data_IF_071556332684
#
_entry.id   IF_071556332684
#
_cell.length_a   1.000
_cell.length_b   1.000
_cell.length_c   1.000
_cell.angle_alpha   90.00
_cell.angle_beta   90.00
_cell.angle_gamma   90.00
#
_symmetry.space_group_name_H-M   'P 1'
#
loop_
_entity.id
_entity.type
_entity.pdbx_description
1 polymer ?
#
# COMPACT_ATOMS: atom_id res chain seq x y z
N UNK A 1 12.45 -2.61 -27.49
CA UNK A 1 11.60 -2.27 -25.88
C UNK A 1 10.38 -3.51 -26.42
N UNK A 2 9.85 -4.32 -25.80
CA UNK A 2 9.14 -5.24 -25.94
C UNK A 2 7.88 -4.94 -25.16
N UNK A 3 6.71 -4.57 -25.32
CA UNK A 3 5.30 -4.54 -24.34
C UNK A 3 4.49 -5.14 -24.39
N UNK A 4 4.67 -6.58 -24.84
CA UNK A 4 3.66 -7.48 -24.48
C UNK A 4 3.87 -8.07 -23.61
N UNK A 5 2.75 -8.84 -23.05
CA UNK A 5 2.85 -9.70 -21.38
C UNK A 5 3.42 -11.49 -22.30
N UNK A 6 4.09 -11.78 -21.71
CA UNK A 6 4.94 -13.39 -21.39
C UNK A 6 2.91 -14.32 -21.23
N UNK A 7 3.30 -15.54 -21.88
CA UNK A 7 2.32 -16.41 -21.39
C UNK A 7 2.09 -16.49 -19.54
N UNK A 8 3.38 -16.43 -19.24
CA UNK A 8 2.74 -16.30 -17.35
C UNK A 8 2.71 -15.44 -16.81
N UNK A 9 2.76 -14.32 -17.42
CA UNK A 9 2.48 -13.00 -17.00
C UNK A 9 0.59 -12.66 -17.44
N UNK A 10 0.33 -13.15 -18.53
CA UNK A 10 -1.14 -13.23 -18.83
C UNK A 10 -1.71 -13.78 -18.03
N UNK A 11 -1.41 -15.40 -17.44
CA UNK A 11 -2.14 -16.26 -16.46
C UNK A 11 -1.84 -15.55 -15.00
N UNK A 12 -1.05 -14.96 -14.90
CA UNK A 12 -1.17 -14.43 -13.65
C UNK A 12 -2.29 -13.20 -13.17
N UNK A 13 -2.57 -12.06 -14.49
CA UNK A 13 -3.36 -11.27 -14.61
C UNK A 13 -4.66 -11.84 -14.98
N UNK A 14 -4.78 -13.13 -15.50
CA UNK A 14 -5.89 -13.91 -15.61
C UNK A 14 -6.56 -14.47 -14.11
N UNK A 15 -5.63 -14.92 -13.52
CA UNK A 15 -6.05 -15.81 -12.70
C UNK A 15 -6.27 -14.95 -11.17
N UNK A 16 -5.45 -13.66 -11.08
CA UNK A 16 -5.83 -12.43 -10.38
C UNK A 16 -7.04 -11.99 -10.73
N UNK A 17 -7.78 -11.76 -11.60
CA UNK A 17 -8.99 -10.88 -11.78
C UNK A 17 -9.87 -11.94 -12.21
N UNK A 18 -9.67 -13.08 -12.30
CA UNK A 18 -10.73 -14.29 -11.37
C UNK A 18 -10.58 -14.26 -10.69
N UNK A 19 -9.95 -14.17 -9.46
CA UNK A 19 -10.26 -14.18 -8.38
C UNK A 19 -10.94 -12.54 -7.60
N UNK A 20 -10.29 -11.57 -8.13
CA UNK A 20 -10.95 -10.22 -7.45
C UNK A 20 -12.23 -10.29 -8.14
N UNK A 21 -12.63 -10.27 -9.51
CA UNK A 21 -14.41 -10.56 -9.46
C UNK A 21 -15.07 -11.69 -9.03
N UNK A 22 -14.61 -12.56 -9.00
CA UNK A 22 -15.76 -13.87 -8.14
C UNK A 22 -15.44 -13.53 -6.51
N UNK A 23 -14.36 -13.79 -5.70
CA UNK A 23 -13.84 -13.89 -4.78
C UNK A 23 -14.11 -12.64 -3.63
N UNK A 24 -13.87 -11.09 -4.32
CA UNK A 24 -13.78 -9.74 -3.62
C UNK A 24 -14.96 -8.86 -3.72
N UNK A 25 -15.28 -9.30 -5.59
CA UNK A 25 -16.28 -8.04 -5.92
C UNK A 25 -17.48 -8.26 -5.12
N UNK A 26 -18.18 -9.63 -4.82
CA UNK A 26 -19.23 -9.76 -3.41
C UNK A 26 -19.49 -9.10 -2.63
N UNK A 27 -18.14 -9.04 -1.69
CA UNK A 27 -18.22 -8.46 -0.54
C UNK A 27 -18.22 -6.78 -0.35
N UNK A 28 -18.03 -6.23 -1.42
CA UNK A 28 -17.32 -4.96 -1.54
C UNK A 28 -18.64 -4.25 -0.81
N UNK A 29 -19.51 -4.40 -0.87
CA UNK A 29 -20.70 -3.79 -0.64
C UNK A 29 -21.50 -3.63 0.80
N UNK A 30 -20.94 -5.09 1.40
CA UNK A 30 -20.94 -4.87 2.74
C UNK A 30 -20.04 -4.95 3.85
N UNK A 31 -18.52 -4.47 3.11
CA UNK A 31 -17.80 -3.37 3.49
C UNK A 31 -17.17 -2.43 3.80
N UNK A 32 -17.78 -1.68 2.29
CA UNK A 32 -18.02 -0.29 2.42
C UNK A 32 -19.32 0.13 3.15
N UNK A 33 -20.27 -0.46 3.11
CA UNK A 33 -21.52 0.21 4.02
C UNK A 33 -21.22 0.12 5.59
N UNK A 34 -20.61 -1.27 5.87
CA UNK A 34 -20.54 -1.39 7.15
C UNK A 34 -19.40 -0.84 8.20
N UNK A 35 -18.43 -0.51 7.16
CA UNK A 35 -16.93 -0.23 7.47
C UNK A 35 -16.42 -1.47 8.11
N UNK A 36 -16.74 -2.00 8.61
CA UNK A 36 -16.25 -3.69 9.08
C UNK A 36 -15.72 -4.57 8.13
N UNK A 37 -14.60 -5.29 8.23
CA UNK A 37 -14.09 -6.52 7.57
C UNK A 37 -14.13 -7.84 8.70
N UNK A 38 -15.41 -8.12 8.10
CA UNK A 38 -15.42 -9.70 9.82
C UNK A 38 -14.40 -10.54 9.51
N UNK A 39 -13.86 -11.21 11.30
CA UNK A 39 -12.96 -12.26 10.85
C UNK A 39 -12.99 -13.29 10.30
N UNK A 40 -14.37 -13.86 10.28
CA UNK A 40 -14.67 -14.85 9.64
C UNK A 40 -14.52 -14.93 7.86
N UNK A 41 -14.48 -13.25 7.54
CA UNK A 41 -14.60 -13.33 5.92
C UNK A 41 -13.45 -13.27 5.32
N UNK A 42 -12.36 -12.45 6.50
CA UNK A 42 -10.90 -12.17 6.41
C UNK A 42 -10.93 -13.77 6.23
N UNK A 43 -10.80 -14.97 7.42
CA UNK A 43 -10.05 -15.98 7.02
C UNK A 43 -10.83 -17.16 6.11
N UNK A 44 -11.78 -16.72 5.40
CA UNK A 44 -12.34 -17.82 4.29
C UNK A 44 -11.80 -17.26 2.85
N UNK A 45 -11.84 -16.02 2.55
CA UNK A 45 -10.84 -15.46 1.38
C UNK A 45 -9.15 -15.52 1.46
N UNK A 46 -9.05 -15.57 2.66
CA UNK A 46 -7.36 -16.19 2.98
C UNK A 46 -7.22 -17.46 2.46
N UNK A 47 -7.86 -18.21 3.24
CA UNK A 47 -8.15 -19.57 2.80
C UNK A 47 -7.87 -19.74 1.41
N UNK A 48 -9.27 -19.46 0.33
CA UNK A 48 -9.33 -19.21 -0.85
C UNK A 48 -7.86 -18.47 -1.92
N UNK A 49 -7.08 -17.61 -0.93
CA UNK A 49 -6.01 -16.73 -1.74
C UNK A 49 -4.93 -17.78 -1.76
N UNK A 50 -4.94 -18.25 -0.42
CA UNK A 50 -3.54 -19.48 -0.33
C UNK A 50 -3.78 -20.74 -1.02
N UNK A 51 -5.08 -21.25 -1.58
CA UNK A 51 -5.34 -22.35 -2.58
C UNK A 51 -5.23 -22.23 -3.55
N UNK A 52 -5.62 -20.89 -4.28
CA UNK A 52 -5.28 -20.53 -5.40
C UNK A 52 -3.93 -19.75 -5.43
N UNK A 53 -3.13 -19.62 -4.83
CA UNK A 53 -1.36 -19.25 -5.02
C UNK A 53 -1.26 -17.71 -4.86
N UNK A 54 -2.11 -17.02 -4.29
CA UNK A 54 -2.46 -15.94 -4.81
C UNK A 54 -1.75 -15.05 -3.49
N UNK A 55 -2.46 -15.94 -2.32
CA UNK A 55 -1.07 -15.55 -1.09
C UNK A 55 0.07 -15.36 -0.79
N UNK A 56 0.72 -14.52 0.10
CA UNK A 56 2.50 -14.44 -0.10
C UNK A 56 3.64 -14.32 -1.59
N UNK A 57 2.10 -13.77 -2.76
CA UNK A 57 2.66 -13.30 -4.21
C UNK A 57 4.30 -12.93 -4.04
N UNK A 58 3.82 -11.87 -3.16
CA UNK A 58 5.31 -10.81 -3.11
C UNK A 58 6.51 -11.00 -2.34
N UNK A 59 6.37 -12.56 -1.58
CA UNK A 59 7.64 -13.01 -1.19
C UNK A 59 8.94 -13.73 -2.42
N UNK A 60 9.88 -13.99 -2.32
CA UNK A 60 10.94 -14.96 -2.38
C UNK A 60 10.59 -16.48 -2.73
N UNK A 61 10.68 -16.96 -3.51
CA UNK A 61 10.64 -18.50 -3.72
C UNK A 61 11.18 -19.42 -2.38
N UNK A 62 12.65 -18.88 -1.73
CA UNK A 62 12.83 -19.62 -1.18
C UNK A 62 12.78 -19.81 0.38
N UNK A 63 11.54 -18.83 0.71
CA UNK A 63 11.15 -18.97 2.08
C UNK A 63 9.65 -19.02 1.83
N UNK A 64 9.19 -19.51 0.79
CA UNK A 64 7.67 -20.26 0.12
C UNK A 64 6.79 -19.25 -0.25
N UNK A 65 6.97 -18.28 -0.63
CA UNK A 65 6.55 -17.33 -1.93
C UNK A 65 6.43 -17.24 -3.43
N UNK A 66 5.89 -16.56 -4.12
CA UNK A 66 5.51 -17.12 -6.01
C UNK A 66 6.97 -16.38 -6.43
N UNK A 67 8.06 -15.99 -5.46
CA UNK A 67 8.96 -15.30 -6.54
C UNK A 67 8.74 -14.86 -7.25
N UNK A 68 7.95 -13.79 -7.79
CA UNK A 68 7.78 -13.02 -9.02
C UNK A 68 8.54 -11.66 -9.05
N UNK A 69 8.95 -11.55 -10.61
CA UNK A 69 9.77 -10.75 -10.99
C UNK A 69 8.84 -9.17 -10.07
N UNK A 70 9.60 -8.41 -10.22
CA UNK A 70 9.15 -6.87 -10.04
C UNK A 70 7.84 -6.52 -10.91
N UNK A 71 7.76 -6.54 -12.41
CA UNK A 71 6.44 -6.52 -13.47
C UNK A 71 5.52 -7.43 -12.95
N UNK A 72 6.16 -8.94 -12.80
CA UNK A 72 4.78 -9.84 -12.77
C UNK A 72 4.17 -9.24 -11.56
N UNK A 73 4.71 -9.16 -10.53
CA UNK A 73 4.46 -8.64 -8.91
C UNK A 73 3.38 -7.04 -9.42
N UNK A 74 3.96 -6.56 -9.80
CA UNK A 74 2.90 -5.31 -10.26
C UNK A 74 1.76 -5.47 -11.10
N UNK A 75 1.62 -6.42 -11.88
CA UNK A 75 0.56 -7.02 -12.58
C UNK A 75 0.02 -7.58 -11.73
N UNK A 76 0.56 -8.29 -11.10
CA UNK A 76 -0.60 -8.84 -9.74
C UNK A 76 -1.53 -7.83 -8.88
N UNK A 77 -0.37 -6.82 -8.09
CA UNK A 77 -0.84 -5.54 -7.88
C UNK A 77 -2.10 -4.76 -8.79
N UNK A 78 -2.02 -4.48 -9.69
CA UNK A 78 -2.90 -3.74 -10.33
C UNK A 78 -4.21 -4.54 -10.87
N UNK A 79 -4.08 -5.69 -10.38
CA UNK A 79 -5.39 -6.84 -10.44
C UNK A 79 -5.88 -6.32 -9.31
N UNK A 80 -5.32 -6.46 -8.30
CA UNK A 80 -6.05 -6.80 -7.18
C UNK A 80 -6.37 -5.36 -6.58
N UNK A 81 -5.70 -4.17 -6.87
CA UNK A 81 -6.17 -2.71 -6.97
C UNK A 81 -7.46 -2.84 -7.60
N UNK A 82 -8.38 -3.29 -8.44
CA UNK A 82 -9.26 -3.45 -8.86
C UNK A 82 -10.66 -3.60 -7.45
N UNK A 83 -10.25 -4.26 -6.72
CA UNK A 83 -11.08 -4.47 -5.85
C UNK A 83 -11.24 -3.53 -4.22
N UNK A 84 -12.18 -3.32 -3.24
CA UNK A 84 -11.99 -2.40 -2.27
C UNK A 84 -10.66 -2.94 -1.51
N UNK A 85 -9.59 -1.50 -1.21
CA UNK A 85 -8.67 -2.21 -0.48
C UNK A 85 -8.39 -2.99 1.04
N UNK A 86 -9.36 -2.92 1.64
CA UNK A 86 -9.18 -3.93 2.91
C UNK A 86 -9.49 -5.55 2.51
N UNK A 87 -10.34 -5.66 1.23
CA UNK A 87 -10.41 -7.00 1.01
C UNK A 87 -9.17 -7.78 0.11
N UNK A 88 -8.62 -7.02 -0.83
CA UNK A 88 -7.39 -7.29 -1.39
C UNK A 88 -6.11 -7.33 -0.52
N UNK A 89 -5.74 -6.28 0.59
CA UNK A 89 -4.92 -6.07 1.20
C UNK A 89 -5.05 -6.54 2.49
N UNK A 90 -6.25 -7.23 3.35
CA UNK A 90 -6.04 -7.86 4.49
C UNK A 90 -6.34 -9.35 4.45
N UNK A 91 -6.72 -9.88 3.15
CA UNK A 91 -7.48 -10.97 2.73
C UNK A 91 -5.78 -11.82 1.75
N UNK A 92 -5.67 -11.15 1.09
CA UNK A 92 -4.62 -11.37 -0.48
C UNK A 92 -3.43 -11.10 -0.34
N UNK A 93 -3.02 -9.98 -0.36
CA UNK A 93 -1.62 -9.15 -0.68
C UNK A 93 -0.84 -9.14 0.40
N UNK A 94 -0.62 -10.43 1.33
CA UNK A 94 0.42 -10.05 2.74
C UNK A 94 1.49 -11.55 2.54
N UNK A 95 2.77 -11.67 3.23
CA UNK A 95 2.70 -10.47 4.59
C UNK A 95 3.50 -9.27 3.70
N UNK A 96 3.85 -8.52 4.58
CA UNK A 96 4.97 -7.85 4.57
C UNK A 96 6.23 -8.12 4.04
N UNK A 97 6.83 -7.88 2.75
CA UNK A 97 8.54 -8.09 2.76
C UNK A 97 9.51 -7.25 3.72
N UNK A 98 9.00 -6.53 4.21
CA UNK A 98 10.19 -6.06 5.80
C UNK A 98 10.53 -7.18 6.62
N UNK A 99 9.56 -8.40 6.94
CA UNK A 99 9.72 -9.31 7.39
C UNK A 99 11.29 -10.24 6.43
N UNK A 100 11.75 -9.60 5.84
CA UNK A 100 12.80 -10.45 5.33
C UNK A 100 13.89 -10.32 5.58
N UNK A 101 14.12 -9.19 6.49
CA UNK A 101 15.03 -8.41 7.55
C UNK A 101 15.65 -9.01 8.42
N UNK A 102 14.43 -10.23 8.86
CA UNK A 102 14.99 -11.23 10.14
C UNK A 102 15.76 -11.39 10.53
N UNK A 103 16.54 -12.13 11.40
CA UNK A 103 17.33 -13.38 11.87
C UNK A 103 16.64 -14.18 11.34
N UNK A 104 17.17 -15.62 11.33
CA UNK A 104 16.58 -17.15 11.40
C UNK A 104 15.80 -17.15 11.88
N UNK A 105 15.83 -16.89 13.17
CA UNK A 105 14.98 -17.33 14.81
C UNK A 105 13.89 -16.23 14.46
N UNK A 106 14.40 -15.01 14.21
CA UNK A 106 12.72 -13.89 14.00
C UNK A 106 12.13 -14.35 12.56
N UNK A 107 12.97 -14.72 11.41
CA UNK A 107 12.05 -15.74 10.58
C UNK A 107 11.23 -16.78 10.85
N UNK A 108 11.77 -17.91 11.59
CA UNK A 108 10.71 -18.84 12.38
C UNK A 108 9.79 -18.49 13.18
N UNK A 109 10.00 -17.46 13.83
CA UNK A 109 8.82 -16.88 14.53
C UNK A 109 7.64 -15.99 13.92
N UNK A 110 8.35 -15.15 13.06
CA UNK A 110 7.05 -14.44 12.29
C UNK A 110 6.94 -14.49 11.15
N UNK A 111 8.10 -14.01 10.16
CA UNK A 111 7.88 -14.33 8.85
C UNK A 111 7.39 -15.83 8.32
N UNK A 112 8.02 -16.96 8.77
CA UNK A 112 7.13 -18.11 7.92
C UNK A 112 5.76 -18.69 8.53
N UNK A 113 5.26 -18.04 9.49
CA UNK A 113 3.96 -18.02 9.57
C UNK A 113 2.91 -17.16 9.37
N UNK A 114 3.92 -15.89 8.98
CA UNK A 114 3.67 -15.15 8.19
C UNK A 114 3.11 -15.26 6.89
N UNK A 115 3.45 -15.87 6.16
CA UNK A 115 3.50 -16.66 4.73
C UNK A 115 2.79 -17.95 5.11
N UNK A 116 2.48 -18.59 5.87
CA UNK A 116 1.27 -19.55 5.86
C UNK A 116 0.06 -19.07 6.26
N UNK A 117 0.16 -17.85 6.55
CA UNK A 117 -1.17 -17.16 7.03
C UNK A 117 -1.75 -17.15 8.06
N UNK A 118 -1.09 -17.83 8.99
CA UNK A 118 -1.41 -18.17 10.60
C UNK A 118 -1.18 -16.68 11.20
N UNK A 119 -0.29 -15.78 10.71
CA UNK A 119 -0.11 -14.82 11.93
C UNK A 119 -0.26 -13.61 10.76
N UNK A 120 -0.52 -12.55 11.40
CA UNK A 120 -0.34 -11.02 10.50
C UNK A 120 0.17 -9.92 11.45
N UNK A 121 0.93 -8.90 10.48
CA UNK A 121 1.73 -8.25 10.95
C UNK A 121 0.97 -6.61 10.47
N UNK A 122 1.60 -5.85 11.68
CA UNK A 122 1.53 -4.16 11.14
C UNK A 122 2.50 -3.29 11.42
N UNK A 123 2.31 -2.09 10.77
CA UNK A 123 3.71 -1.45 10.41
C UNK A 123 3.15 -0.10 10.98
N UNK A 124 4.60 0.48 12.25
CA UNK A 124 4.23 1.37 13.18
C UNK A 124 5.43 2.68 13.09
N UNK A 125 4.91 3.07 12.18
CA UNK A 125 6.32 4.64 11.54
C UNK A 125 5.77 5.85 12.53
N UNK A 126 4.99 6.23 11.68
CA UNK A 126 4.16 7.41 12.11
C UNK A 126 3.29 8.01 13.13
N UNK A 127 3.39 9.30 13.76
CA UNK A 127 3.02 9.76 15.12
C UNK A 127 2.21 10.82 15.07
N UNK A 128 1.71 11.35 15.86
CA UNK A 128 0.66 12.36 15.87
C UNK A 128 2.02 13.90 15.81
N UNK A 129 2.90 13.78 15.59
CA UNK A 129 3.80 14.86 15.22
C UNK A 129 4.81 14.48 14.32
N UNK A 130 4.61 13.53 13.57
CA UNK A 130 5.74 12.97 12.66
C UNK A 130 5.10 12.38 11.64
N UNK A 131 4.84 12.49 10.72
CA UNK A 131 4.24 11.81 9.53
C UNK A 131 5.32 12.03 7.86
N UNK A 132 5.45 13.06 6.82
CA UNK A 132 6.29 13.28 5.85
C UNK A 132 8.06 13.34 6.94
N UNK A 133 7.88 14.41 8.07
CA UNK A 133 8.72 14.05 8.77
C UNK A 133 9.22 12.92 9.31
N UNK A 134 9.77 11.96 9.41
CA UNK A 134 9.62 10.14 9.97
C UNK A 134 11.05 11.03 11.18
N UNK A 135 12.13 11.56 10.65
CA UNK A 135 12.75 11.59 11.56
C UNK A 135 12.62 12.34 12.44
N UNK A 136 11.56 13.13 12.63
CA UNK A 136 11.18 14.47 13.98
C UNK A 136 10.17 13.45 14.73
N UNK A 137 10.29 12.12 14.82
CA UNK A 137 9.43 10.65 15.91
C UNK A 137 9.87 11.49 16.86
N UNK A 138 9.30 11.15 18.10
CA UNK A 138 9.47 11.33 19.64
C UNK A 138 9.43 9.90 20.41
N UNK A 139 8.71 9.20 19.95
CA UNK A 139 8.82 7.51 20.06
C UNK A 139 9.92 7.36 20.30
N UNK A 140 10.47 6.77 21.85
CA UNK A 140 11.57 6.41 21.91
C UNK A 140 12.20 4.94 22.32
N UNK A 141 12.90 4.63 21.93
CA UNK A 141 13.50 3.42 22.94
C UNK A 141 15.48 3.36 23.38
N UNK A 142 15.15 3.08 24.54
CA UNK A 142 15.93 3.40 25.67
C UNK A 142 16.68 2.22 26.27
N UNK A 143 18.00 2.15 25.81
CA UNK A 143 18.79 0.64 26.16
C UNK A 143 18.89 0.72 28.06
N UNK A 144 18.51 -0.62 28.31
CA UNK A 144 18.69 -0.67 29.72
C UNK A 144 18.98 -2.09 30.17
N UNK A 145 20.16 -2.13 30.08
CA UNK A 145 21.06 -3.67 30.17
C UNK A 145 21.31 -4.39 29.19
N UNK A 146 20.74 -5.37 29.14
CA UNK A 146 20.20 -6.06 27.55
C UNK A 146 19.21 -6.15 26.91
N UNK A 147 18.41 -5.02 27.68
CA UNK A 147 17.00 -4.94 27.03
C UNK A 147 16.51 -3.34 26.18
N UNK A 148 15.33 -3.28 25.77
CA UNK A 148 15.28 -2.24 25.34
C UNK A 148 13.77 -1.76 26.05
N UNK A 149 13.83 -0.68 26.41
CA UNK A 149 12.48 0.15 27.30
C UNK A 149 11.68 1.30 25.85
N UNK A 150 10.68 0.67 25.44
CA UNK A 150 10.14 1.90 24.50
C UNK A 150 8.69 2.66 24.98
N UNK A 151 8.82 3.91 24.89
CA UNK A 151 7.87 4.87 25.33
C UNK A 151 7.67 5.32 23.87
N UNK A 152 6.12 5.89 23.58
CA UNK A 152 5.29 7.12 22.94
C UNK A 152 4.57 6.39 21.98
N UNK A 153 3.79 7.24 21.42
CA UNK A 153 2.45 6.70 20.39
C UNK A 153 2.58 6.63 19.19
N UNK A 154 1.98 5.83 18.44
CA UNK A 154 1.89 5.81 16.89
C UNK A 154 0.51 5.94 16.68
N UNK A 155 0.12 6.53 15.37
CA UNK A 155 -1.07 6.66 15.18
C UNK A 155 -1.16 6.10 13.70
N UNK A 156 -2.21 5.67 12.85
CA UNK A 156 -2.97 5.46 11.56
C UNK A 156 -2.17 4.24 11.15
N UNK A 157 -1.86 3.40 12.39
CA UNK A 157 -1.55 2.04 12.14
C UNK A 157 -2.35 1.15 11.34
N UNK A 158 -2.54 0.83 10.43
CA UNK A 158 -3.45 -0.19 9.70
C UNK A 158 -3.31 -1.62 10.05
N UNK A 159 -4.26 -2.60 9.90
CA UNK A 159 -4.41 -3.91 10.39
C UNK A 159 -4.26 -3.80 11.84
N UNK A 160 -3.70 -3.10 13.26
CA UNK A 160 -2.87 -3.16 14.86
C UNK A 160 -4.64 -3.81 15.13
N UNK A 161 -5.15 -3.92 15.26
CA UNK A 161 -6.83 -4.31 15.98
C UNK A 161 -6.63 -6.38 15.58
N UNK A 162 -6.17 -6.73 14.32
CA UNK A 162 -5.99 -7.31 13.83
C UNK A 162 -5.01 -8.33 13.95
N UNK A 163 -3.52 -7.58 14.12
CA UNK A 163 -2.37 -7.96 13.77
C UNK A 163 -1.61 -8.99 15.29
N UNK A 164 -0.79 -10.03 14.99
CA UNK A 164 -0.36 -10.77 16.40
C UNK A 164 0.73 -10.23 16.38
N UNK A 165 1.47 -9.12 16.36
CA UNK A 165 2.82 -7.99 16.38
C UNK A 165 2.51 -7.23 15.71
N UNK A 166 3.88 -6.15 16.24
CA UNK A 166 3.60 -4.79 15.53
C UNK A 166 5.49 -4.98 14.76
N UNK A 167 5.41 -4.63 14.16
CA UNK A 167 7.21 -3.58 13.11
C UNK A 167 7.08 -2.22 13.96
N UNK A 168 8.07 -2.14 14.45
CA UNK A 168 7.56 -0.68 15.41
C UNK A 168 9.14 0.21 14.96
N UNK A 169 8.91 1.63 14.49
CA UNK A 169 10.13 2.19 14.72
C UNK A 169 10.09 3.36 15.41
N UNK A 170 11.46 3.32 16.52
CA UNK A 170 11.77 4.27 17.60
C UNK A 170 13.17 4.97 17.15
N UNK A 171 12.90 5.79 17.84
CA UNK A 171 14.36 6.89 18.41
C UNK A 171 14.93 6.45 19.04
N UNK A 172 16.31 5.72 18.82
CA UNK A 172 16.97 4.54 19.83
C UNK A 172 18.31 5.46 20.18
N UNK A 173 18.51 7.04 19.29
CA UNK A 173 20.13 8.04 19.16
C UNK A 173 19.73 8.72 18.76
N UNK A 174 21.04 9.54 18.83
CA UNK A 174 21.21 10.93 18.07
C UNK A 174 22.71 10.84 17.94
N UNK A 175 22.60 11.62 16.43
CA UNK A 175 24.14 11.70 15.88
C UNK A 175 24.34 13.35 15.32
N UNK A 176 25.32 13.57 14.87
CA UNK A 176 26.05 15.08 14.78
C UNK A 176 25.30 14.85 13.09
N UNK A 177 25.00 16.09 12.31
CA UNK A 177 24.93 16.08 11.21
C UNK A 177 24.97 17.41 10.69
N UNK A 178 25.59 18.05 9.32
CA UNK A 178 25.37 19.18 9.30
C UNK A 178 23.92 20.38 9.16
N UNK A 179 23.35 19.82 9.08
CA UNK A 179 22.25 20.60 9.83
C UNK A 179 21.01 20.11 11.23
N UNK A 180 22.37 20.08 12.28
CA UNK A 180 22.03 19.83 13.19
C UNK A 180 22.11 18.05 14.05
N UNK A 181 21.37 18.27 15.23
CA UNK A 181 21.50 16.48 15.72
C UNK A 181 20.13 15.99 14.84
N UNK A 182 20.51 14.51 14.41
CA UNK A 182 19.31 13.79 13.77
C UNK A 182 19.75 12.51 14.62
N UNK A 183 18.49 11.85 14.46
CA UNK A 183 17.78 11.20 15.08
C UNK A 183 18.40 9.87 14.32
N UNK A 184 18.60 8.79 15.33
CA UNK A 184 18.93 7.16 15.02
C UNK A 184 18.17 6.80 15.22
N UNK A 185 17.35 5.72 14.41
CA UNK A 185 16.39 4.86 14.43
C UNK A 185 16.66 3.48 14.10
N UNK A 186 15.89 2.90 15.07
CA UNK A 186 15.74 1.22 15.05
C UNK A 186 14.38 0.76 15.11
N UNK A 187 14.34 -0.08 14.36
CA UNK A 187 12.84 -1.03 14.65
C UNK A 187 13.28 -2.47 15.37
N UNK A 188 12.08 -2.82 15.85
CA UNK A 188 11.62 -3.63 16.75
C UNK A 188 10.52 -4.29 16.15
N UNK A 189 10.36 -6.24 16.36
CA UNK A 189 9.33 -6.63 16.78
C UNK A 189 8.21 -6.52 18.01
N UNK A 190 7.18 -6.28 18.38
CA UNK A 190 6.44 -5.70 19.72
C UNK A 190 5.52 -6.90 19.31
N UNK A 191 5.13 -7.91 20.07
CA UNK A 191 4.36 -9.58 20.01
C UNK A 191 2.85 -8.90 21.05
N UNK A 192 2.04 -8.95 20.22
CA UNK A 192 0.49 -8.18 21.01
C UNK A 192 0.57 -9.11 22.28
N UNK A 193 -0.37 -8.11 23.25
CA UNK A 193 0.14 -8.51 24.79
C UNK A 193 1.03 -8.54 25.36
N UNK A 194 2.23 -7.82 25.02
CA UNK A 194 3.50 -7.57 25.68
C UNK A 194 3.20 -6.34 26.83
N UNK A 195 3.47 -6.51 27.61
CA UNK A 195 3.57 -5.78 28.90
C UNK A 195 4.19 -3.72 28.45
N UNK A 196 2.94 -2.90 29.13
CA UNK A 196 2.99 -1.56 28.17
C UNK A 196 2.98 -1.51 26.84
N UNK A 197 2.52 -2.66 25.95
CA UNK A 197 2.19 -2.03 24.87
C UNK A 197 0.68 -2.33 24.28
N UNK A 198 -0.22 -1.13 24.08
CA UNK A 198 -1.62 -1.27 24.01
C UNK A 198 -2.18 -0.92 22.62
N UNK A 199 -2.84 -1.32 21.25
CA UNK A 199 -3.76 -1.03 20.72
C UNK A 199 -5.26 -0.39 21.42
N UNK A 200 -5.25 0.68 20.41
CA UNK A 200 -6.36 1.22 20.81
C UNK A 200 -7.14 1.68 19.42
N UNK A 201 -8.47 1.95 19.36
CA UNK A 201 -9.54 2.56 18.50
C UNK A 201 -8.56 3.78 17.77
N UNK A 202 -8.82 3.69 16.33
CA UNK A 202 -7.92 4.75 15.95
C UNK A 202 -9.35 5.94 15.41
N UNK A 203 -8.49 6.19 13.88
CA UNK A 203 -9.79 7.38 13.69
C UNK A 203 -10.73 6.82 12.54
N UNK A 204 -11.63 6.89 12.06
CA UNK A 204 -12.50 6.53 11.00
C UNK A 204 -12.48 7.45 10.31
N UNK A 205 -11.99 6.67 8.76
CA UNK A 205 -11.31 7.02 7.47
C UNK A 205 -12.73 7.23 6.60
N UNK A 206 -12.60 8.13 5.95
CA UNK A 206 -13.57 8.45 4.59
C UNK A 206 -13.28 7.31 3.89
N UNK A 207 -11.73 7.13 3.45
CA UNK A 207 -11.47 6.16 2.24
C UNK A 207 -10.80 4.79 2.79
N UNK A 208 -11.08 3.99 1.63
CA UNK A 208 -10.35 2.06 2.51
C UNK A 208 -11.55 1.57 3.37
N UNK A 209 -12.54 1.93 3.39
CA UNK A 209 -13.53 1.69 4.49
C UNK A 209 -13.49 0.05 4.72
N UNK A 210 -13.70 -0.22 6.25
CA UNK A 210 -13.04 -2.12 6.45
C UNK A 210 -11.85 -1.85 6.61
N UNK A 211 -10.91 -1.02 6.18
CA UNK A 211 -9.10 -0.70 6.44
C UNK A 211 -9.29 -0.32 7.88
N UNK A 212 -8.73 -1.07 9.09
CA UNK A 212 -8.84 -0.15 9.98
C UNK A 212 -7.56 0.78 10.32
N UNK A 213 -7.70 2.05 10.87
CA UNK A 213 -6.60 2.35 11.76
C UNK A 213 -6.39 2.78 12.99
N UNK A 214 -5.54 2.30 13.77
CA UNK A 214 -5.74 1.82 15.04
C UNK A 214 -4.29 3.33 15.83
N UNK A 215 -4.46 3.42 17.00
CA UNK A 215 -3.21 4.10 17.78
C UNK A 215 -2.88 3.03 18.75
N UNK A 216 -0.89 3.01 18.75
CA UNK A 216 -0.40 2.00 19.43
C UNK A 216 0.55 2.87 20.65
N UNK A 217 0.11 2.35 21.93
CA UNK A 217 0.78 3.25 22.76
C UNK A 217 1.74 2.09 23.56
N UNK A 218 2.97 2.81 23.77
CA UNK A 218 4.26 2.09 24.50
C UNK A 218 4.27 2.66 25.69
N UNK A 219 4.32 2.06 26.55
CA UNK A 219 4.47 3.27 28.54
C UNK A 219 4.93 1.87 29.31
N UNK A 220 6.81 2.35 29.07
CA UNK A 220 7.79 1.34 30.05
C UNK A 220 7.48 -0.14 29.24
N UNK A 221 7.38 -0.16 27.75
CA UNK A 221 7.26 -1.49 27.05
C UNK A 221 8.68 -1.58 27.12
N UNK A 222 8.89 -3.05 27.29
CA UNK A 222 10.61 -3.58 27.48
C UNK A 222 10.23 -5.15 27.02
N UNK A 223 11.48 -4.82 25.96
CA UNK A 223 11.36 -6.07 25.28
C UNK A 223 13.10 -6.30 25.00
N UNK A 224 13.40 -7.51 25.18
CA UNK A 224 14.57 -8.46 24.87
C UNK A 224 15.29 -7.63 23.66
N UNK A 225 16.77 -7.92 23.58
CA UNK A 225 17.40 -6.83 22.11
C UNK A 225 17.61 -8.07 21.04
N UNK A 226 16.85 -9.43 21.50
CA UNK A 226 16.31 -10.21 19.90
C UNK A 226 14.78 -9.80 19.43
N UNK A 227 14.72 -8.86 19.73
CA UNK A 227 13.24 -8.08 19.23
C UNK A 227 13.54 -6.75 18.41
N UNK A 228 15.39 -6.96 18.49
CA UNK A 228 15.54 -5.73 17.41
C UNK A 228 15.59 -6.46 16.15
N UNK A 229 14.82 -5.65 14.86
CA UNK A 229 15.05 -6.24 13.43
C UNK A 229 15.83 -4.98 13.11
N UNK A 230 16.79 -6.12 12.04
CA UNK A 230 17.94 -5.62 11.20
C UNK A 230 18.95 -5.53 12.30
N UNK A 231 19.66 -4.07 11.94
CA UNK A 231 20.61 -3.52 13.33
C UNK A 231 20.36 -2.08 13.78
N UNK A 232 20.71 -1.83 15.27
CA UNK A 232 20.77 -1.18 16.03
C UNK A 232 21.13 -0.06 15.23
N UNK A 233 20.11 1.65 15.02
CA UNK A 233 20.33 2.57 14.68
C UNK A 233 20.25 2.35 13.14
N UNK A 234 19.69 1.27 12.72
CA UNK A 234 19.92 1.60 11.37
C UNK A 234 18.37 0.65 10.82
N UNK A 235 17.51 1.04 11.44
CA UNK A 235 16.06 1.06 11.25
C UNK A 235 15.32 1.44 9.94
N UNK A 236 16.10 2.92 9.71
CA UNK A 236 15.87 3.71 8.36
C UNK A 236 16.25 2.44 7.36
N UNK A 237 17.41 2.16 7.14
CA UNK A 237 17.80 1.25 6.03
C UNK A 237 16.83 0.13 5.84
N UNK A 238 16.31 -0.70 7.05
CA UNK A 238 15.04 -1.43 6.74
C UNK A 238 13.84 -0.86 6.18
N UNK A 239 13.27 0.56 6.68
CA UNK A 239 12.64 0.96 5.99
C UNK A 239 12.62 1.68 4.58
N UNK A 240 13.61 2.10 4.08
CA UNK A 240 13.75 2.28 3.13
C UNK A 240 13.85 1.28 1.85
N UNK A 241 14.22 0.15 2.37
CA UNK A 241 14.20 -0.89 1.25
C UNK A 241 12.26 -1.08 1.13
N UNK A 242 11.76 -1.37 2.11
CA UNK A 242 10.32 -1.39 2.12
C UNK A 242 10.10 -0.46 1.03
N UNK A 243 9.73 0.83 1.58
CA UNK A 243 9.28 2.36 0.97
C UNK A 243 9.13 2.22 -0.59
N UNK A 244 10.70 1.42 -1.23
CA UNK A 244 10.73 1.78 -2.30
C UNK A 244 9.76 0.92 -3.63
N UNK A 245 9.59 -0.45 -2.76
CA UNK A 245 8.74 -1.19 -3.48
C UNK A 245 6.95 -0.59 -3.45
N UNK A 246 6.91 -0.10 -2.00
CA UNK A 246 5.38 0.48 -1.72
C UNK A 246 4.95 1.24 -2.80
N UNK A 247 5.79 2.24 -2.60
CA UNK A 247 5.85 3.26 -4.14
C UNK A 247 5.39 2.76 -5.49
N UNK A 248 5.76 2.02 -5.75
CA UNK A 248 5.44 0.79 -7.16
C UNK A 248 4.39 0.42 -6.66
N UNK A 249 3.83 -0.25 -5.58
CA UNK A 249 2.62 -1.40 -5.51
C UNK A 249 1.64 -0.10 -5.40
N UNK A 250 1.51 0.66 -4.64
CA UNK A 250 0.41 2.22 -4.50
C UNK A 250 0.07 2.79 -6.33
N UNK A 251 1.51 2.52 -7.04
CA UNK A 251 1.11 2.98 -8.73
C UNK A 251 0.29 2.08 -9.26
N UNK A 252 0.80 0.94 -9.03
CA UNK A 252 -0.22 -0.40 -9.55
C UNK A 252 -1.25 -0.30 -8.94
N UNK A 253 -1.42 -0.20 -7.66
CA UNK A 253 -3.14 -0.42 -7.33
C UNK A 253 -3.93 0.53 -7.74
N UNK A 254 -3.26 1.54 -7.90
CA UNK A 254 -4.02 3.13 -8.77
C UNK A 254 -4.24 2.50 -10.05
N UNK A 255 -3.82 2.14 -10.62
CA UNK A 255 -3.72 1.87 -11.87
C UNK A 255 -5.38 0.79 -12.40
N UNK A 256 -5.14 -0.29 -11.04
CA UNK A 256 -6.42 -1.08 -11.53
C UNK A 256 -7.61 -0.60 -11.06
N UNK A 257 -7.69 0.70 -9.79
CA UNK A 257 -8.93 0.57 -9.44
C UNK A 257 -9.67 2.22 -10.83
N UNK A 258 -8.14 2.60 -11.71
CA UNK A 258 -8.73 3.39 -12.71
C UNK A 258 -9.10 2.93 -13.98
N UNK A 259 -8.40 2.14 -13.82
CA UNK A 259 -9.25 0.98 -15.31
C UNK A 259 -10.78 0.25 -14.62
N UNK A 260 -11.12 -0.09 -13.67
CA UNK A 260 -12.06 -0.59 -13.10
C UNK A 260 -13.20 1.05 -13.21
N UNK A 261 -13.08 2.39 -12.95
CA UNK A 261 -13.55 3.11 -12.90
C UNK A 261 -14.26 3.58 -14.55
N UNK A 262 -12.88 3.84 -15.21
CA UNK A 262 -12.61 4.15 -16.84
C UNK A 262 -13.45 3.02 -17.75
N UNK A 263 -13.60 1.70 -17.08
CA UNK A 263 -14.68 0.38 -17.71
C UNK A 263 -15.78 1.09 -17.50
N UNK A 264 -16.37 1.03 -16.53
CA UNK A 264 -17.71 1.51 -16.14
C UNK A 264 -17.74 3.14 -16.73
N UNK A 265 -17.46 4.26 -16.81
CA UNK A 265 -17.57 5.43 -17.70
C UNK A 265 -17.51 5.19 -19.30
N UNK A 266 -17.03 4.11 -19.71
CA UNK A 266 -16.85 3.98 -20.79
C UNK A 266 -18.71 3.20 -21.46
N UNK A 267 -19.02 2.03 -20.64
CA UNK A 267 -19.91 1.45 -20.64
C UNK A 267 -21.54 2.12 -20.40
N UNK A 268 -21.32 2.97 -19.49
CA UNK A 268 -22.30 4.11 -19.15
C UNK A 268 -22.59 5.10 -20.15
N UNK A 269 -21.41 5.66 -20.99
CA UNK A 269 -21.49 6.42 -21.97
C UNK A 269 -22.10 6.13 -23.12
N UNK A 270 -21.72 4.99 -23.69
CA UNK A 270 -21.92 4.02 -24.98
C UNK A 270 -23.60 3.59 -24.35
N UNK A 271 -24.57 3.22 -23.36
CA UNK A 271 -25.43 2.81 -23.35
C UNK A 271 -26.51 4.17 -22.99
N UNK A 272 -26.00 4.91 -22.11
CA UNK A 272 -27.34 6.18 -21.22
C UNK A 272 -27.46 7.05 -22.65
N UNK A 273 -28.87 6.98 -23.07
CA UNK A 273 -29.32 8.18 -23.86
C UNK A 273 -29.58 9.74 -23.27
N UNK A 274 -29.46 10.89 -23.92
CA UNK A 274 -29.99 12.30 -23.31
C UNK A 274 -30.19 12.91 -24.64
N UNK A 275 -31.11 13.82 -25.04
CA UNK A 275 -31.25 14.33 -26.39
C UNK A 275 -31.34 13.68 -27.05
N UNK A 276 -32.25 12.18 -27.55
CA UNK A 276 -32.18 11.61 -28.56
C UNK A 276 -30.83 10.43 -28.96
N UNK A 277 -30.03 10.80 -27.88
CA UNK A 277 -28.95 9.91 -28.43
C UNK A 277 -27.61 9.48 -27.14
N UNK A 278 -26.66 8.50 -27.76
CA UNK A 278 -26.20 8.27 -26.91
C UNK A 278 -25.18 9.47 -25.99
N UNK A 279 -24.85 9.57 -24.77
CA UNK A 279 -24.58 10.16 -24.24
C UNK A 279 -22.55 10.86 -24.58
N UNK A 280 -21.95 9.30 -25.18
CA UNK A 280 -20.56 9.67 -25.31
C UNK A 280 -20.74 10.07 -27.03
N UNK A 281 -22.00 10.10 -27.43
CA UNK A 281 -21.38 10.88 -28.78
C UNK A 281 -21.53 12.18 -28.57
N UNK A 282 -21.91 13.09 -27.58
CA UNK A 282 -21.37 14.68 -27.57
C UNK A 282 -19.82 14.79 -27.04
N UNK A 283 -19.34 15.73 -27.55
CA UNK A 283 -17.71 15.95 -27.46
C UNK A 283 -17.15 15.89 -26.10
N UNK A 284 -18.46 16.73 -25.27
CA UNK A 284 -18.34 16.90 -24.08
C UNK A 284 -17.89 15.84 -22.65
N UNK A 285 -18.26 15.10 -23.16
CA UNK A 285 -18.81 13.49 -23.07
C UNK A 285 -16.95 12.45 -23.02
N UNK A 286 -17.02 12.79 -25.03
CA UNK A 286 -16.06 11.45 -25.34
C UNK A 286 -14.90 12.28 -25.34
N UNK A 287 -14.27 12.90 -24.98
CA UNK A 287 -12.87 13.95 -24.46
C UNK A 287 -12.90 13.38 -23.44
N UNK A 288 -13.48 13.77 -22.17
CA UNK A 288 -12.88 12.91 -21.24
C UNK A 288 -12.89 12.10 -21.33
N UNK A 289 -13.23 10.70 -22.22
CA UNK A 289 -12.89 9.33 -21.89
C UNK A 289 -11.60 9.00 -22.58
N UNK A 290 -11.23 10.19 -23.93
CA UNK A 290 -9.91 10.32 -23.94
C UNK A 290 -8.96 10.61 -23.53
N UNK A 291 -9.19 11.39 -22.75
CA UNK A 291 -8.27 12.36 -21.21
C UNK A 291 -7.90 11.05 -20.18
N UNK A 292 -8.96 10.61 -19.76
CA UNK A 292 -9.03 9.11 -18.67
C UNK A 292 -8.13 8.42 -19.22
N UNK A 293 -8.37 7.99 -20.78
CA UNK A 293 -7.15 6.93 -21.20
C UNK A 293 -5.73 7.30 -21.28
N UNK A 294 -5.76 8.40 -21.56
CA UNK A 294 -4.23 8.98 -21.87
C UNK A 294 -3.64 9.34 -21.18
N UNK A 295 -4.36 9.58 -19.90
CA UNK A 295 -3.79 9.55 -18.24
C UNK A 295 -3.48 8.63 -17.47
N UNK A 296 -4.43 7.65 -18.13
CA UNK A 296 -4.27 6.08 -17.58
C UNK A 296 -3.04 5.10 -18.39
N UNK A 297 -2.54 5.21 -19.23
CA UNK A 297 -1.94 5.09 -20.23
C UNK A 297 -0.40 5.66 -19.93
N UNK A 298 -0.67 6.65 -19.41
CA UNK A 298 1.05 7.80 -18.98
C UNK A 298 1.39 6.98 -17.91
N UNK A 299 0.52 6.50 -16.84
CA UNK A 299 0.60 6.23 -15.91
C UNK A 299 0.79 5.06 -15.60
N UNK A 300 0.63 4.02 -16.12
CA UNK A 300 0.84 2.72 -16.98
C UNK A 300 1.75 2.39 -16.94
N UNK A 301 2.61 3.17 -18.58
CA UNK A 301 3.64 2.84 -18.85
C UNK A 301 5.28 3.42 -17.54
N UNK A 302 5.05 3.98 -17.16
CA UNK A 302 6.26 4.92 -15.57
C UNK A 302 5.44 3.75 -14.86
N UNK A 303 4.77 3.30 -14.34
CA UNK A 303 4.84 2.39 -13.30
C UNK A 303 5.45 1.19 -14.18
N UNK A 304 5.40 0.47 -15.07
CA UNK A 304 6.02 -0.50 -15.64
C UNK A 304 7.26 0.04 -16.08
N UNK A 305 7.37 0.38 -16.48
CA UNK A 305 8.97 1.15 -16.30
C UNK A 305 9.75 1.00 -15.20
N UNK A 306 9.38 1.84 -14.51
CA UNK A 306 10.03 1.95 -12.89
C UNK A 306 10.60 0.03 -12.30
N UNK A 307 9.06 -0.72 -12.77
CA UNK A 307 9.15 -1.96 -12.14
C UNK A 307 10.63 -2.62 -13.02
N UNK A 308 10.72 -2.66 -13.99
CA UNK A 308 11.33 -3.07 -15.28
C UNK A 308 12.47 -2.74 -14.55
N UNK A 309 12.90 -1.17 -14.40
CA UNK A 309 14.70 -0.98 -13.97
C UNK A 309 14.64 -1.21 -12.20
N UNK A 310 13.65 -2.05 -11.79
CA UNK A 310 14.15 -2.41 -10.32
C UNK A 310 14.28 -3.99 -10.80
N UNK A 311 14.25 -4.64 -12.01
CA UNK A 311 14.32 -5.92 -12.06
C UNK A 311 16.21 -6.01 -12.77
N UNK A 312 16.18 -4.58 -13.08
CA UNK A 312 17.27 -4.53 -13.78
C UNK A 312 18.52 -4.29 -12.54
N UNK A 313 18.86 -3.78 -11.51
CA UNK A 313 18.94 -3.01 -10.50
C UNK A 313 19.34 -1.60 -10.92
N UNK A 314 18.61 -0.84 -11.70
CA UNK A 314 18.58 0.35 -12.03
C UNK A 314 18.09 1.45 -12.09
N UNK A 315 16.70 1.22 -10.64
CA UNK A 315 15.66 1.81 -10.28
C UNK A 315 16.58 2.97 -9.74
N UNK A 316 15.85 4.28 -9.87
CA UNK A 316 16.07 5.58 -8.68
C UNK A 316 14.92 5.84 -7.99
N UNK A 317 15.59 6.13 -6.99
CA UNK A 317 14.48 6.87 -5.72
C UNK A 317 13.42 7.75 -6.76
N UNK A 318 14.20 8.52 -7.66
CA UNK A 318 13.39 9.11 -9.00
C UNK A 318 12.10 8.82 -9.32
N UNK A 319 12.60 7.52 -10.19
CA UNK A 319 11.80 6.88 -10.88
C UNK A 319 10.47 6.17 -10.19
N UNK A 320 10.86 5.74 -8.99
CA UNK A 320 9.57 5.42 -8.30
C UNK A 320 8.72 6.62 -8.01
N UNK A 321 9.38 7.72 -7.47
CA UNK A 321 8.44 8.59 -6.75
C UNK A 321 8.02 9.37 -8.16
N UNK A 322 8.20 9.84 -9.52
CA UNK A 322 7.67 10.00 -10.66
C UNK A 322 6.28 9.24 -10.81
N UNK A 323 6.31 7.54 -10.49
CA UNK A 323 5.73 6.39 -11.20
C UNK A 323 4.35 6.55 -10.17
N UNK A 324 4.45 6.55 -8.86
CA UNK A 324 3.71 6.95 -7.87
C UNK A 324 2.93 8.59 -7.85
N UNK A 325 3.45 9.62 -7.75
CA UNK A 325 3.15 10.81 -8.02
C UNK A 325 2.23 10.82 -9.33
N UNK A 326 2.27 10.27 -10.33
CA UNK A 326 1.80 10.13 -11.64
C UNK A 326 0.38 9.73 -11.62
N UNK A 327 0.53 8.29 -11.12
CA UNK A 327 -0.60 7.36 -11.05
C UNK A 327 -1.59 7.53 -9.86
N UNK A 328 -1.21 8.31 -8.72
CA UNK A 328 -1.83 8.57 -8.20
C UNK A 328 -2.47 10.27 -8.16
N UNK A 329 -2.21 10.77 -9.00
CA UNK A 329 -2.81 12.26 -9.48
C UNK A 329 -3.86 11.78 -10.43
N UNK A 330 -3.20 10.65 -11.36
CA UNK A 330 -4.34 10.30 -12.54
C UNK A 330 -5.60 9.66 -11.90
N UNK A 331 -5.32 8.74 -11.16
CA UNK A 331 -6.62 7.98 -10.25
C UNK A 331 -7.28 8.93 -9.30
N UNK A 332 -7.22 10.30 -9.21
CA UNK A 332 -7.42 11.05 -8.51
C UNK A 332 -8.59 11.77 -9.67
N UNK A 333 -7.89 12.02 -10.51
CA UNK A 333 -8.47 12.74 -12.10
C UNK A 333 -9.37 11.39 -12.70
N UNK A 334 -9.09 10.43 -12.88
CA UNK A 334 -10.22 9.41 -13.76
C UNK A 334 -11.38 8.95 -12.78
N UNK A 335 -11.32 9.00 -11.42
CA UNK A 335 -12.31 8.87 -10.33
C UNK A 335 -13.32 10.05 -10.60
N UNK A 336 -13.06 11.13 -10.79
CA UNK A 336 -13.39 12.23 -10.54
C UNK A 336 -14.61 12.38 -11.78
N UNK A 337 -13.80 12.37 -13.02
CA UNK A 337 -14.37 12.52 -14.28
C UNK A 337 -15.89 10.95 -14.59
N UNK A 338 -15.33 9.83 -14.02
CA UNK A 338 -16.24 8.79 -14.14
C UNK A 338 -17.27 9.10 -13.52
N UNK A 339 -17.35 9.58 -12.19
CA UNK A 339 -18.03 10.18 -11.23
C UNK A 339 -19.23 11.13 -12.29
N UNK A 340 -18.47 12.21 -12.78
CA UNK A 340 -19.31 13.06 -13.55
C UNK A 340 -19.78 12.87 -14.70
N UNK A 341 -19.42 11.56 -15.29
CA UNK A 341 -19.85 11.22 -16.41
C UNK A 341 -21.29 10.12 -16.34
N UNK A 342 -21.37 9.78 -15.01
CA UNK A 342 -22.51 9.34 -14.76
C UNK A 342 -23.49 10.01 -14.07
N UNK A 343 -23.39 10.65 -13.73
CA UNK A 343 -24.07 12.32 -13.18
C UNK A 343 -24.75 11.60 -11.57
N UNK A 344 -25.70 11.45 -11.20
CA UNK A 344 -26.08 11.25 -9.78
C UNK A 344 -26.00 9.80 -9.79
N UNK A 345 -26.09 8.61 -10.50
CA UNK A 345 -26.01 7.37 -10.24
C UNK A 345 -24.32 7.22 -9.96
N UNK A 346 -23.35 8.08 -10.33
CA UNK A 346 -22.19 8.04 -10.14
C UNK A 346 -21.78 8.34 -8.60
N UNK A 347 -23.01 8.86 -7.39
CA UNK A 347 -22.35 9.50 -6.05
C UNK A 347 -23.45 7.87 -5.47
N UNK A 348 -24.05 7.17 -6.28
CA UNK A 348 -24.54 5.99 -5.20
C UNK A 348 -24.18 4.39 -5.05
N UNK A 349 -24.20 4.37 -4.02
CA UNK A 349 -23.29 2.78 -3.69
C UNK A 349 -24.18 1.48 -4.10
N UNK A 350 -24.33 1.86 -5.30
CA UNK A 350 -24.59 0.54 -6.07
C UNK A 350 -23.49 0.60 -7.31
N UNK A 351 -22.65 1.28 -7.24
CA UNK A 351 -21.69 1.53 -7.81
C UNK A 351 -20.74 1.46 -7.56
N UNK A 352 -19.35 1.20 -7.68
CA UNK A 352 -18.02 1.19 -7.45
C UNK A 352 -17.51 2.69 -7.46
N UNK A 353 -17.97 3.16 -7.88
CA UNK A 353 -17.09 5.14 -8.34
C UNK A 353 -16.69 5.62 -7.40
N UNK A 354 -18.28 5.93 -6.16
CA UNK A 354 -18.01 6.98 -4.73
C UNK A 354 -17.00 6.44 -4.20
N UNK A 355 -16.69 4.86 -4.18
CA UNK A 355 -16.04 4.39 -3.38
C UNK A 355 -14.79 4.95 -4.13
N UNK A 356 -14.22 4.59 -5.33
CA UNK A 356 -13.03 4.20 -5.67
C UNK A 356 -12.22 6.36 -5.81
N UNK A 357 -13.56 7.28 -5.86
CA UNK A 357 -13.38 8.47 -5.89
C UNK A 357 -13.05 8.75 -4.32
N UNK A 358 -13.76 8.52 -3.12
CA UNK A 358 -12.82 8.32 -1.88
C UNK A 358 -11.39 8.20 -1.56
N UNK A 359 -11.79 6.89 -2.22
CA UNK A 359 -10.25 5.86 -2.02
C UNK A 359 -9.32 6.90 -2.56
N UNK A 360 -9.04 7.32 -3.94
CA UNK A 360 -8.25 8.36 -4.43
C UNK A 360 -7.73 9.40 -3.67
N UNK A 361 -8.39 9.92 -2.62
CA UNK A 361 -7.84 11.08 -1.60
C UNK A 361 -6.70 10.46 -0.92
N UNK A 362 -6.68 9.22 -0.49
CA UNK A 362 -5.84 8.90 0.32
C UNK A 362 -4.29 8.28 -0.18
N UNK A 363 -4.61 8.03 -1.51
CA UNK A 363 -3.37 7.80 -2.61
C UNK A 363 -2.25 8.88 -2.33
N UNK A 364 -3.09 9.76 -2.30
CA UNK A 364 -1.94 11.38 -2.70
C UNK A 364 -1.02 11.28 -1.25
N UNK A 365 -1.57 10.53 -0.39
CA UNK A 365 -0.97 11.13 1.36
C UNK A 365 -0.16 10.50 1.78
N UNK A 366 -0.81 8.97 1.67
CA UNK A 366 0.25 8.26 2.06
C UNK A 366 1.34 7.14 1.36
N UNK A 367 2.21 6.69 1.99
CA UNK A 367 3.22 6.47 1.23
C UNK A 367 4.51 7.48 0.55
N UNK A 368 4.16 8.49 1.50
CA UNK A 368 5.16 9.96 1.03
C UNK A 368 4.12 10.98 0.14
N UNK A 369 3.21 11.89 0.58
CA UNK A 369 2.98 12.73 0.20
C UNK A 369 2.95 13.10 -1.39
N UNK A 370 2.22 13.46 -2.40
CA UNK A 370 2.26 14.05 -3.40
C UNK A 370 3.76 14.83 -3.53
N UNK A 371 3.43 16.05 -2.52
CA UNK A 371 4.47 16.44 -2.34
C UNK A 371 6.19 16.11 -1.90
N UNK A 372 6.12 14.99 -0.89
CA UNK A 372 7.10 14.27 -0.72
C UNK A 372 7.91 13.88 -2.03
N UNK A 373 6.86 13.26 -3.11
CA UNK A 373 7.44 12.79 -4.21
C UNK A 373 8.25 13.65 -5.27
N UNK A 374 7.24 14.78 -4.75
CA UNK A 374 7.70 16.08 -5.96
C UNK A 374 9.24 16.83 -5.57
N UNK A 375 9.33 16.61 -4.02
CA UNK A 375 10.53 16.84 -3.29
C UNK A 375 11.62 16.15 -3.68
N UNK A 376 11.46 14.68 -3.60
CA UNK A 376 12.03 13.52 -4.27
C UNK A 376 12.87 13.83 -5.53
N UNK A 377 12.13 13.82 -6.49
CA UNK A 377 12.33 14.35 -7.79
C UNK A 377 13.24 15.70 -7.86
N UNK A 378 12.40 16.69 -7.34
CA UNK A 378 13.24 18.09 -7.96
C UNK A 378 14.66 17.83 -6.85
N UNK A 379 15.09 17.17 -6.15
CA UNK A 379 16.29 17.12 -5.30
C UNK A 379 17.26 16.20 -6.05
N UNK A 380 16.75 15.54 -6.80
CA UNK A 380 17.55 14.06 -7.63
C UNK A 380 17.82 15.27 -8.72
N UNK A 381 17.19 15.72 -9.50
CA UNK A 381 17.52 17.25 -10.55
C UNK A 381 18.53 17.82 -10.31
N UNK A 382 18.12 18.35 -8.95
CA UNK A 382 19.22 19.56 -8.37
C UNK A 382 20.49 19.46 -8.06
N UNK A 383 20.33 18.26 -7.56
CA UNK A 383 21.72 17.19 -7.20
C UNK A 383 23.00 17.68 -7.92
N UNK A 384 23.00 17.19 -8.84
CA UNK A 384 24.07 17.29 -9.75
C UNK A 384 24.69 19.02 -10.12
N UNK A 385 23.81 20.04 -9.56
CA UNK A 385 24.33 21.63 -9.88
C UNK A 385 24.55 21.80 -8.26
N UNK A 386 24.35 20.89 -7.29
CA UNK A 386 24.83 21.43 -6.01
C UNK A 386 24.28 21.88 -5.06
N UNK A 387 22.49 21.82 -5.74
CA UNK A 387 21.44 22.17 -4.86
C UNK A 387 20.89 21.43 -3.85
#
# INVERSE_FOLDING_TARGET
MHFGLSEEQKLIVETTRAFVENELYPHEREVERTGVLRRELIDELKAKAIEAGLYAANMPADVGGAGLDTVSWLLYEKELGRANYALHWTCVARPSNILLAGTPEQREKYLFPCIRGEKSDCLAMTEPGAGSDLRGMKATAVQDGSDWVLNGTKHFISHADIADFAIVFMASGEEDSPRGKRKKITAFFVDKGTKGFTVRDGYRNVSHRGYTNSILEFDDCRLPASQVLGEVHKGFDVANSWLGATRLQVGATCLGRAERALSHAIEYAAQRQQFGQQIGKFQGVSFKLADMATELKAADLMVFEAGWKYDQGTVTDQDMAMAKLKATEMLAFVADEAIQIHGGMGLMDDLPLERIWRDARVERIWEGTSEIQRHIISRALLRPFGA
#
